data_IF_744272132172
#
_entry.id   IF_744272132172
#
_cell.length_a   1.000
_cell.length_b   1.000
_cell.length_c   1.000
_cell.angle_alpha   90.00
_cell.angle_beta   90.00
_cell.angle_gamma   90.00
#
_symmetry.space_group_name_H-M   'P 1'
#
loop_
_entity.id
_entity.type
_entity.pdbx_description
1 polymer ?
#
# COMPACT_ATOMS: atom_id res chain seq x y z
N UNK A 1 -53.19 36.85 -13.16
CA UNK A 1 -52.07 37.47 -13.07
C UNK A 1 -51.03 36.72 -11.82
N UNK A 2 -50.18 36.62 -12.04
CA UNK A 2 -49.05 35.91 -11.02
C UNK A 2 -48.65 37.23 -9.55
N UNK A 3 -48.76 36.61 -8.64
CA UNK A 3 -48.57 37.47 -7.42
C UNK A 3 -46.68 37.39 -7.65
N UNK A 4 -46.11 38.93 -7.11
CA UNK A 4 -44.82 39.10 -7.12
C UNK A 4 -44.16 37.53 -5.82
N UNK A 5 -44.93 37.00 -4.83
CA UNK A 5 -45.04 36.39 -3.57
C UNK A 5 -45.21 34.77 -4.35
N UNK A 6 -45.58 34.89 -5.05
CA UNK A 6 -45.61 33.20 -5.84
C UNK A 6 -44.25 32.99 -6.76
N UNK A 7 -43.95 33.89 -7.60
CA UNK A 7 -42.97 34.12 -8.05
C UNK A 7 -41.45 33.92 -7.46
N UNK A 8 -41.05 34.51 -6.06
CA UNK A 8 -40.43 34.93 -5.10
C UNK A 8 -39.92 33.65 -4.16
N UNK A 9 -41.17 32.44 -4.06
CA UNK A 9 -41.65 31.91 -3.59
C UNK A 9 -40.76 30.32 -4.59
N UNK A 10 -41.52 30.65 -5.69
CA UNK A 10 -40.88 29.92 -6.72
C UNK A 10 -39.10 29.49 -7.15
N UNK A 11 -38.41 30.74 -6.67
CA UNK A 11 -37.34 30.90 -7.02
C UNK A 11 -36.74 30.76 -5.97
N UNK A 12 -37.12 30.55 -4.46
CA UNK A 12 -36.21 29.90 -3.31
C UNK A 12 -36.42 28.77 -3.19
N UNK A 13 -37.60 27.95 -4.02
CA UNK A 13 -37.66 26.51 -3.92
C UNK A 13 -37.05 26.04 -4.55
N UNK A 14 -36.41 26.57 -5.83
CA UNK A 14 -35.82 26.00 -7.19
C UNK A 14 -34.55 26.02 -6.89
N UNK A 15 -33.61 27.50 -6.42
CA UNK A 15 -32.68 27.16 -5.76
C UNK A 15 -32.24 26.06 -4.52
N UNK A 16 -33.14 25.87 -3.59
CA UNK A 16 -33.30 25.29 -2.50
C UNK A 16 -32.86 23.67 -3.50
N UNK A 17 -33.75 23.36 -3.94
CA UNK A 17 -33.61 21.86 -4.79
C UNK A 17 -32.21 21.68 -5.27
N UNK A 18 -32.00 23.27 -6.02
CA UNK A 18 -30.63 22.39 -6.77
C UNK A 18 -29.28 22.41 -5.88
N UNK A 19 -29.59 23.29 -4.69
CA UNK A 19 -28.11 22.92 -3.77
C UNK A 19 -28.55 21.56 -3.81
N UNK A 20 -29.23 21.48 -3.48
CA UNK A 20 -29.35 19.78 -2.61
C UNK A 20 -29.31 18.84 -3.65
N UNK A 21 -29.30 18.97 -4.66
CA UNK A 21 -29.32 18.08 -5.73
C UNK A 21 -27.47 18.22 -5.93
N UNK A 22 -26.70 19.02 -6.41
CA UNK A 22 -25.77 19.14 -6.32
C UNK A 22 -24.97 18.85 -5.06
N UNK A 23 -25.19 18.43 -3.87
CA UNK A 23 -24.86 18.11 -2.52
C UNK A 23 -24.45 17.09 -2.89
N UNK A 24 -25.87 16.38 -2.73
CA UNK A 24 -25.93 14.56 -2.77
C UNK A 24 -24.88 13.98 -4.20
N UNK A 25 -24.96 14.96 -4.98
CA UNK A 25 -24.29 13.98 -6.26
C UNK A 25 -22.22 14.61 -6.25
N UNK A 26 -22.48 15.90 -5.81
CA UNK A 26 -21.10 15.98 -5.32
C UNK A 26 -20.79 14.69 -4.11
N UNK A 27 -21.15 14.33 -2.94
CA UNK A 27 -21.17 13.04 -2.12
C UNK A 27 -20.86 12.36 -3.11
N UNK A 28 -21.65 11.55 -3.69
CA UNK A 28 -21.90 10.19 -4.24
C UNK A 28 -20.47 10.07 -5.48
N UNK A 29 -20.01 11.33 -5.95
CA UNK A 29 -18.70 11.34 -6.99
C UNK A 29 -17.82 11.08 -5.84
N UNK A 30 -17.85 12.11 -4.76
CA UNK A 30 -16.53 12.07 -3.84
C UNK A 30 -16.18 10.44 -3.16
N UNK A 31 -16.97 9.54 -3.02
CA UNK A 31 -17.16 8.11 -2.72
C UNK A 31 -16.60 6.96 -3.34
N UNK A 32 -17.16 7.35 -5.17
CA UNK A 32 -17.05 6.53 -5.96
C UNK A 32 -16.28 7.34 -7.44
N UNK A 33 -15.10 7.97 -6.99
CA UNK A 33 -14.47 8.81 -7.58
C UNK A 33 -12.74 7.10 -7.87
N UNK A 34 -12.68 7.21 -9.31
CA UNK A 34 -11.60 6.76 -9.20
C UNK A 34 -10.44 7.22 -8.53
N UNK A 35 -9.69 5.89 -8.10
CA UNK A 35 -8.31 6.70 -7.71
C UNK A 35 -7.88 7.72 -8.77
N UNK A 36 -7.17 9.13 -8.10
CA UNK A 36 -6.47 9.64 -9.59
C UNK A 36 -5.13 8.83 -9.87
N UNK A 37 -5.52 8.61 -11.38
CA UNK A 37 -4.43 7.97 -12.64
C UNK A 37 -2.75 8.67 -11.91
N UNK A 38 -2.34 8.12 -11.08
CA UNK A 38 -0.89 8.67 -11.12
C UNK A 38 0.22 8.40 -11.82
N UNK A 39 0.43 8.72 -12.80
CA UNK A 39 1.52 8.27 -13.90
C UNK A 39 2.42 8.21 -12.83
N UNK A 40 3.05 6.67 -13.35
CA UNK A 40 4.24 5.83 -12.69
C UNK A 40 5.55 6.70 -12.68
N UNK A 41 5.84 7.61 -13.85
CA UNK A 41 7.17 8.57 -13.93
C UNK A 41 6.63 9.88 -13.07
N UNK A 42 5.68 10.42 -12.46
CA UNK A 42 5.50 11.49 -11.81
C UNK A 42 5.68 11.18 -9.83
N UNK A 43 5.96 10.03 -9.90
CA UNK A 43 5.35 9.45 -8.13
C UNK A 43 7.06 10.59 -7.72
N UNK A 44 8.13 10.34 -8.07
CA UNK A 44 9.39 11.05 -7.43
C UNK A 44 9.34 12.23 -7.57
N UNK A 45 8.36 13.12 -8.22
CA UNK A 45 8.04 14.64 -7.98
C UNK A 45 6.95 14.44 -6.99
N UNK A 46 6.05 13.79 -6.24
CA UNK A 46 5.26 14.24 -5.09
C UNK A 46 5.51 13.52 -3.90
N UNK A 47 6.48 12.66 -3.77
CA UNK A 47 6.97 12.21 -2.61
C UNK A 47 8.51 13.27 -2.28
N UNK A 48 9.23 14.01 -2.74
CA UNK A 48 9.65 15.22 -2.69
C UNK A 48 9.50 16.35 -2.51
N UNK A 49 8.40 17.10 -1.67
CA UNK A 49 7.38 17.81 -1.44
C UNK A 49 7.10 17.92 -0.13
N UNK A 50 6.92 16.93 0.78
CA UNK A 50 6.73 16.66 1.96
C UNK A 50 7.14 16.23 2.75
N UNK A 51 8.37 16.30 3.05
CA UNK A 51 8.71 16.28 4.62
C UNK A 51 9.92 16.83 4.60
N UNK A 52 10.53 16.91 6.02
CA UNK A 52 11.94 17.73 6.44
C UNK A 52 13.07 16.39 6.49
N UNK A 53 13.00 15.09 5.58
CA UNK A 53 13.71 14.64 5.62
C UNK A 53 14.81 14.43 4.62
N UNK A 54 15.86 14.33 4.93
CA UNK A 54 17.65 14.66 3.91
C UNK A 54 17.22 14.37 2.65
N UNK A 55 17.02 15.34 1.46
CA UNK A 55 17.20 14.59 0.31
C UNK A 55 18.75 14.04 -0.11
N UNK A 56 18.62 12.67 -0.02
CA UNK A 56 20.03 12.13 -0.81
C UNK A 56 19.98 12.51 -2.06
N UNK A 57 21.09 13.52 -1.92
CA UNK A 57 21.40 14.49 -3.29
C UNK A 57 22.53 13.45 -3.96
N UNK A 58 23.02 12.20 -3.54
CA UNK A 58 24.01 11.44 -4.27
C UNK A 58 23.09 9.82 -4.31
N UNK A 59 22.74 9.49 -5.42
CA UNK A 59 22.27 8.68 -5.73
C UNK A 59 23.68 7.47 -5.45
N UNK A 60 24.14 6.95 -4.29
CA UNK A 60 24.64 6.06 -3.88
C UNK A 60 24.12 4.27 -3.90
N UNK A 61 25.10 4.04 -4.82
CA UNK A 61 23.90 2.40 -5.14
C UNK A 61 23.77 2.06 -3.42
N UNK A 62 22.63 1.07 -3.47
CA UNK A 62 22.14 0.19 -2.35
C UNK A 62 23.66 -0.18 -1.65
N UNK A 63 23.71 -0.31 -0.34
CA UNK A 63 24.80 -0.74 0.23
C UNK A 63 24.86 -2.65 -0.38
N UNK A 64 23.73 -3.02 -0.51
CA UNK A 64 23.79 -4.63 -0.92
C UNK A 64 22.75 -4.28 -2.03
N UNK A 65 22.78 -3.90 -3.25
CA UNK A 65 22.57 -3.54 -4.53
C UNK A 65 20.75 -3.65 -4.08
N UNK A 66 20.45 -4.19 -5.94
CA UNK A 66 18.93 -3.82 -5.96
C UNK A 66 18.79 -5.79 -5.80
N UNK A 67 17.62 -6.32 -4.44
CA UNK A 67 17.64 -7.53 -4.50
C UNK A 67 17.20 -8.28 -5.85
N UNK A 68 17.69 -9.29 -5.98
CA UNK A 68 17.53 -10.06 -7.33
C UNK A 68 15.63 -10.94 -7.19
N UNK A 69 14.96 -10.46 -8.49
CA UNK A 69 13.88 -11.01 -8.53
C UNK A 69 13.86 -12.55 -8.95
N UNK A 70 12.79 -13.11 -7.94
CA UNK A 70 12.55 -15.03 -8.38
C UNK A 70 11.71 -14.54 -9.82
N UNK A 71 12.40 -14.77 -10.80
CA UNK A 71 12.44 -14.73 -12.82
C UNK A 71 11.60 -16.03 -12.72
N UNK A 72 12.21 -17.35 -11.87
CA UNK A 72 12.11 -18.52 -13.01
C UNK A 72 10.97 -19.51 -11.52
N UNK A 73 10.75 -18.62 -10.47
CA UNK A 73 9.93 -18.64 -9.21
C UNK A 73 10.10 -20.24 -8.77
N UNK A 74 11.66 -20.20 -8.08
CA UNK A 74 12.32 -20.98 -7.55
C UNK A 74 11.94 -21.32 -5.60
N UNK A 75 11.63 -20.32 -5.07
CA UNK A 75 11.10 -20.06 -4.16
C UNK A 75 9.88 -19.62 -4.11
N UNK A 76 8.86 -19.97 -4.80
CA UNK A 76 7.51 -19.41 -4.96
C UNK A 76 6.57 -20.40 -4.14
N UNK A 77 6.49 -21.60 -3.62
CA UNK A 77 6.34 -22.05 -2.58
C UNK A 77 6.18 -21.77 -1.25
N UNK A 78 7.26 -21.17 -1.18
CA UNK A 78 7.31 -21.28 0.53
C UNK A 78 7.04 -19.41 0.23
N UNK A 79 7.58 -18.64 -0.76
CA UNK A 79 6.27 -17.56 -0.95
C UNK A 79 5.01 -17.59 -0.39
N UNK A 80 4.35 -18.78 -1.27
CA UNK A 80 2.87 -19.02 -1.04
C UNK A 80 2.42 -18.71 0.01
N UNK A 81 3.32 -20.06 0.70
CA UNK A 81 3.00 -20.64 2.27
C UNK A 81 3.14 -19.45 3.12
N UNK A 82 4.20 -18.37 2.87
CA UNK A 82 4.15 -17.47 3.73
C UNK A 82 3.10 -16.20 3.54
N UNK A 83 2.65 -16.08 2.09
CA UNK A 83 1.22 -15.02 2.05
C UNK A 83 0.09 -15.66 2.85
N UNK A 84 -0.15 -17.23 2.29
CA UNK A 84 -1.17 -17.94 2.98
C UNK A 84 -0.97 -17.67 4.61
N UNK A 85 -0.53 -17.92 5.46
CA UNK A 85 0.29 -17.80 6.90
C UNK A 85 -0.29 -16.35 6.88
N UNK A 86 -0.03 -15.47 6.88
CA UNK A 86 0.07 -13.96 6.47
C UNK A 86 -1.34 -13.81 6.47
N UNK A 87 -2.18 -14.05 5.31
CA UNK A 87 -4.04 -14.23 5.06
C UNK A 87 -4.68 -14.76 6.12
N UNK A 88 -4.21 -15.91 6.63
CA UNK A 88 -4.90 -16.75 7.84
C UNK A 88 -4.70 -15.88 9.69
N UNK A 89 -3.74 -15.43 9.75
CA UNK A 89 -2.94 -14.99 10.70
C UNK A 89 -3.44 -13.12 10.88
N UNK A 90 -4.49 -12.76 9.54
CA UNK A 90 -4.93 -11.18 9.75
C UNK A 90 -3.23 -10.65 9.47
N UNK A 91 -2.77 -10.95 9.18
CA UNK A 91 -1.81 -9.67 8.69
C UNK A 91 -0.36 -9.82 9.74
N UNK A 92 -0.60 -10.67 10.50
CA UNK A 92 0.66 -10.98 12.09
C UNK A 92 1.91 -11.63 11.98
N UNK A 93 2.39 -10.81 11.06
CA UNK A 93 4.00 -10.74 11.04
C UNK A 93 5.06 -12.06 11.97
N UNK A 94 4.52 -11.84 13.10
CA UNK A 94 5.06 -12.94 14.51
C UNK A 94 4.74 -13.74 14.45
N UNK A 95 3.67 -14.53 13.91
CA UNK A 95 3.41 -16.25 13.83
C UNK A 95 3.40 -16.92 12.90
N UNK A 96 3.94 -15.97 11.60
CA UNK A 96 4.45 -16.48 10.45
C UNK A 96 5.57 -16.57 10.01
N UNK A 97 6.46 -15.73 11.10
CA UNK A 97 7.94 -15.91 11.33
C UNK A 97 8.96 -17.33 11.08
N UNK A 98 8.20 -18.21 11.29
CA UNK A 98 8.85 -19.47 10.83
C UNK A 98 8.41 -19.82 9.54
N UNK A 99 7.46 -19.77 9.06
CA UNK A 99 7.34 -19.65 7.45
C UNK A 99 8.15 -18.89 6.85
N UNK A 100 8.40 -17.39 7.29
CA UNK A 100 9.26 -16.34 6.30
C UNK A 100 10.54 -16.90 6.52
N UNK A 101 11.24 -17.74 7.41
CA UNK A 101 12.39 -18.17 7.41
C UNK A 101 12.47 -18.79 6.62
N UNK A 102 11.62 -20.56 5.94
CA UNK A 102 11.98 -20.92 4.99
C UNK A 102 12.33 -19.94 3.68
N UNK A 103 10.96 -19.02 3.50
CA UNK A 103 10.70 -18.20 2.10
C UNK A 103 12.57 -17.84 2.17
N UNK A 104 13.07 -17.48 3.27
CA UNK A 104 14.08 -16.75 3.27
C UNK A 104 15.68 -17.88 2.93
N UNK A 105 15.48 -18.69 3.64
CA UNK A 105 16.47 -19.70 3.47
C UNK A 105 16.49 -20.49 1.86
N UNK A 106 15.02 -20.80 1.32
CA UNK A 106 14.96 -20.75 -0.08
C UNK A 106 15.88 -19.41 -1.22
N UNK A 107 15.50 -18.36 -0.96
CA UNK A 107 16.08 -17.44 -1.34
C UNK A 107 17.96 -17.33 -0.97
N UNK A 108 18.60 -17.72 -0.21
CA UNK A 108 19.72 -17.59 0.68
C UNK A 108 20.50 -18.46 -0.06
N UNK A 109 19.50 -19.74 -0.63
CA UNK A 109 20.46 -21.55 -1.41
C UNK A 109 20.70 -20.96 -2.49
N UNK A 110 19.43 -20.27 -3.07
CA UNK A 110 19.26 -20.00 -4.40
C UNK A 110 19.85 -18.91 -5.10
N UNK A 111 20.81 -17.81 -4.06
CA UNK A 111 21.58 -17.03 -4.68
C UNK A 111 20.53 -15.36 -5.30
N UNK A 112 19.01 -16.20 -4.39
CA UNK A 112 17.80 -15.37 -4.96
C UNK A 112 18.06 -14.11 -3.76
N UNK A 113 19.35 -14.13 -2.53
CA UNK A 113 19.47 -13.53 -1.57
C UNK A 113 21.05 -13.22 -1.02
N UNK A 114 21.77 -12.93 -0.83
CA UNK A 114 22.72 -12.64 0.28
C UNK A 114 22.88 -13.90 1.42
N UNK A 115 23.65 -15.00 1.46
CA UNK A 115 23.76 -15.22 2.68
C UNK A 115 24.05 -14.77 3.82
N UNK A 116 23.07 -14.74 4.68
CA UNK A 116 23.16 -13.75 6.07
C UNK A 116 22.62 -14.65 7.19
N UNK A 117 23.24 -14.09 8.69
CA UNK A 117 23.07 -15.15 9.75
C UNK A 117 21.90 -14.53 10.42
N UNK A 118 20.89 -15.85 10.82
CA UNK A 118 20.00 -15.38 11.10
C UNK A 118 19.51 -14.43 12.49
N UNK A 119 20.75 -14.30 13.35
CA UNK A 119 20.45 -13.20 13.95
C UNK A 119 20.43 -11.91 13.53
N UNK A 120 20.96 -11.05 12.24
CA UNK A 120 21.34 -10.38 11.54
C UNK A 120 19.78 -9.85 10.98
N UNK A 121 19.27 -11.33 10.65
CA UNK A 121 18.02 -11.14 9.71
C UNK A 121 16.54 -11.10 11.01
N UNK A 122 16.85 -10.58 12.00
CA UNK A 122 16.48 -10.56 13.38
C UNK A 122 15.72 -11.86 13.85
N UNK A 123 16.07 -13.30 13.39
CA UNK A 123 15.75 -14.63 13.86
C UNK A 123 16.98 -14.99 15.48
N UNK A 124 17.71 -14.22 15.96
CA UNK A 124 18.33 -14.76 17.01
C UNK A 124 17.65 -14.93 18.41
N UNK A 125 16.49 -14.34 18.48
CA UNK A 125 15.58 -14.98 19.38
C UNK A 125 15.12 -16.25 19.84
N UNK A 126 15.64 -17.49 19.39
CA UNK A 126 15.16 -18.74 19.19
C UNK A 126 14.17 -19.41 20.38
N UNK A 127 12.74 -18.93 20.91
CA UNK A 127 12.40 -19.41 21.62
C UNK A 127 10.82 -19.74 20.77
N UNK A 128 11.57 -21.45 20.46
CA UNK A 128 10.84 -22.04 19.64
C UNK A 128 10.05 -22.86 20.11
N UNK A 129 8.82 -22.21 20.00
CA UNK A 129 7.12 -22.83 20.52
C UNK A 129 7.54 -23.85 19.07
N UNK A 130 8.03 -25.04 19.82
CA UNK A 130 7.27 -26.71 19.35
C UNK A 130 6.08 -26.83 19.93
N UNK A 131 5.42 -26.45 19.43
CA UNK A 131 3.96 -27.77 19.68
C UNK A 131 3.13 -28.38 18.88
#
# INVERSE_FOLDING_TARGET
>A
MVSKSQIQTGILGASLMMAITCGYIYEYWQKHKPPPEIPIQSWDKYMSQTGPFIRVTTVSAPLKGSFPLDHEGTCKLEMLNYMVCLHEKKQQNSECRHVAKDYFECRMNHGLMDKEEWQKLGYGDSKEISK
#
